data_IF_248483036899
#
_entry.id   IF_248483036899
#
_cell.length_a   1.000
_cell.length_b   1.000
_cell.length_c   1.000
_cell.angle_alpha   90.00
_cell.angle_beta   90.00
_cell.angle_gamma   90.00
#
_symmetry.space_group_name_H-M   'P 1'
#
loop_
_entity.id
_entity.type
_entity.pdbx_description
1 polymer ?
#
# COMPACT_ATOMS: atom_id res chain seq x y z
N UNK A 1 -23.56 17.52 -3.33
CA UNK A 1 -23.13 15.99 -3.54
C UNK A 1 -21.66 15.71 -3.44
N UNK A 2 -20.35 16.57 -3.40
CA UNK A 2 -19.08 17.11 -2.89
C UNK A 2 -19.17 16.05 -1.48
N UNK A 3 -19.86 16.23 -0.55
CA UNK A 3 -19.55 15.96 0.77
C UNK A 3 -19.69 14.45 0.74
N UNK A 4 -20.55 13.04 -0.07
CA UNK A 4 -20.05 11.64 0.10
C UNK A 4 -17.95 11.61 -0.19
N UNK A 5 -17.91 11.93 -1.38
CA UNK A 5 -16.68 12.25 -2.03
C UNK A 5 -15.43 12.38 -0.64
N UNK A 6 -15.61 13.57 0.11
CA UNK A 6 -14.88 13.99 0.57
C UNK A 6 -14.93 13.26 2.05
N UNK A 7 -15.99 12.68 2.46
CA UNK A 7 -15.43 11.27 3.62
C UNK A 7 -15.18 10.04 2.55
N UNK A 8 -15.65 8.91 1.43
CA UNK A 8 -14.38 8.13 1.24
C UNK A 8 -13.35 8.49 1.02
N UNK A 9 -12.83 9.75 0.60
CA UNK A 9 -11.34 10.13 0.83
C UNK A 9 -10.79 9.89 2.12
N UNK A 10 -11.62 10.83 2.96
CA UNK A 10 -11.06 10.72 4.97
C UNK A 10 -10.89 9.47 5.09
N UNK A 11 -11.69 8.10 4.70
CA UNK A 11 -11.91 7.17 5.24
C UNK A 11 -10.41 6.51 4.60
N UNK A 12 -10.32 6.37 3.13
CA UNK A 12 -9.35 5.93 2.19
C UNK A 12 -7.96 6.32 2.44
N UNK A 13 -7.57 7.37 2.98
CA UNK A 13 -6.39 7.98 3.36
C UNK A 13 -6.17 7.34 4.43
N UNK A 14 -6.88 7.34 5.77
CA UNK A 14 -6.98 7.06 7.00
C UNK A 14 -6.58 5.14 6.67
N UNK A 15 -7.44 4.29 5.57
CA UNK A 15 -6.50 2.92 5.69
C UNK A 15 -5.25 3.19 4.94
N UNK A 16 -4.85 4.17 3.81
CA UNK A 16 -3.41 3.96 3.44
C UNK A 16 -2.51 4.00 4.52
N UNK A 17 -2.93 4.99 5.40
CA UNK A 17 -1.80 5.32 6.78
C UNK A 17 -1.83 4.07 7.29
N UNK A 18 -3.41 3.23 8.10
CA UNK A 18 -2.81 2.19 8.54
C UNK A 18 -1.88 0.65 7.59
N UNK A 19 -2.42 0.65 6.25
CA UNK A 19 -1.59 -0.18 5.85
C UNK A 19 -0.61 -0.21 5.31
N UNK A 20 0.16 0.85 5.28
CA UNK A 20 1.68 1.90 5.50
C UNK A 20 2.33 1.51 6.45
N UNK A 21 1.31 1.64 7.74
CA UNK A 21 2.33 0.90 9.26
C UNK A 21 2.14 -0.13 9.42
N UNK A 22 1.24 -1.12 8.80
CA UNK A 22 1.23 -2.99 8.73
C UNK A 22 2.67 -3.27 7.42
N UNK A 23 2.42 -2.75 6.84
CA UNK A 23 3.48 -2.90 5.88
C UNK A 23 4.99 -2.25 6.56
N UNK A 24 5.09 -2.10 7.33
CA UNK A 24 6.13 -1.50 8.27
C UNK A 24 6.46 -2.50 9.09
N UNK A 25 5.65 -2.69 9.87
CA UNK A 25 5.73 -3.60 10.83
C UNK A 25 6.09 -5.09 10.23
N UNK A 26 5.32 -5.19 8.97
CA UNK A 26 5.90 -6.64 8.34
C UNK A 26 7.21 -6.47 8.07
N UNK A 27 7.71 -5.61 7.52
CA UNK A 27 8.79 -5.46 7.19
C UNK A 27 9.89 -5.69 8.39
N UNK A 28 9.59 -5.35 9.19
CA UNK A 28 10.66 -4.92 10.87
C UNK A 28 10.59 -6.79 11.55
N UNK A 29 9.21 -7.48 11.28
CA UNK A 29 9.51 -8.47 11.27
C UNK A 29 9.72 -9.24 10.67
N UNK A 30 9.76 -9.31 9.41
CA UNK A 30 10.83 -9.88 8.02
C UNK A 30 12.73 -9.65 8.92
N UNK A 31 12.59 -8.49 8.76
CA UNK A 31 14.01 -8.11 8.76
C UNK A 31 14.92 -9.02 10.58
N UNK A 32 13.77 -8.69 11.62
CA UNK A 32 14.45 -9.81 13.08
C UNK A 32 14.10 -11.01 12.35
N UNK A 33 13.36 -11.89 11.79
CA UNK A 33 13.39 -13.19 11.21
C UNK A 33 14.78 -13.64 10.45
N UNK A 34 14.92 -12.49 9.65
CA UNK A 34 16.71 -12.80 8.65
C UNK A 34 17.74 -12.86 9.69
N UNK A 35 17.69 -11.64 10.64
CA UNK A 35 18.28 -11.80 11.70
C UNK A 35 18.63 -13.09 12.31
N UNK A 36 17.59 -13.61 13.16
CA UNK A 36 17.85 -15.01 13.73
C UNK A 36 17.73 -15.87 12.50
N UNK A 37 17.22 -15.60 11.62
CA UNK A 37 17.90 -17.09 10.56
C UNK A 37 19.62 -17.09 10.12
N UNK A 38 19.73 -15.59 10.24
CA UNK A 38 21.29 -16.10 9.62
C UNK A 38 22.17 -16.63 10.63
N UNK A 39 21.55 -16.28 12.28
CA UNK A 39 22.81 -17.20 12.84
C UNK A 39 22.90 -18.32 12.77
N UNK A 40 21.00 -19.03 12.56
CA UNK A 40 20.97 -20.50 12.22
C UNK A 40 21.22 -21.31 11.13
N UNK A 41 21.47 -20.45 10.13
CA UNK A 41 21.69 -20.81 8.63
C UNK A 41 22.85 -21.78 8.49
N UNK A 42 24.16 -21.39 9.56
CA UNK A 42 24.91 -22.20 9.33
C UNK A 42 24.82 -23.79 10.08
N UNK A 43 23.81 -24.22 10.37
CA UNK A 43 23.63 -25.64 10.60
C UNK A 43 22.47 -26.07 9.77
N UNK A 44 21.71 -25.20 9.00
CA UNK A 44 20.59 -25.83 7.73
C UNK A 44 21.74 -26.27 6.59
N UNK A 45 21.20 -27.33 6.51
CA UNK A 45 21.36 -27.90 4.66
C UNK A 45 20.82 -27.44 3.81
N UNK A 46 21.21 -27.25 2.86
CA UNK A 46 21.14 -26.95 1.44
C UNK A 46 19.58 -26.55 1.12
N UNK A 47 18.81 -27.79 1.48
CA UNK A 47 17.07 -27.70 1.36
C UNK A 47 16.93 -27.03 1.89
N UNK A 48 16.97 -26.86 3.31
CA UNK A 48 16.53 -26.00 4.24
C UNK A 48 16.94 -24.05 3.89
N UNK A 49 18.09 -23.83 3.55
CA UNK A 49 18.51 -22.84 2.88
C UNK A 49 17.71 -22.20 1.66
N UNK A 50 17.26 -23.02 0.72
CA UNK A 50 16.58 -23.02 -0.60
C UNK A 50 15.06 -22.73 -0.32
N UNK A 51 14.45 -23.70 0.63
CA UNK A 51 13.17 -23.18 0.90
C UNK A 51 13.20 -21.94 1.79
N UNK A 52 13.96 -21.41 2.46
CA UNK A 52 14.06 -20.31 3.37
C UNK A 52 14.24 -18.93 2.34
N UNK A 53 15.33 -19.17 1.13
CA UNK A 53 15.45 -18.25 0.03
C UNK A 53 14.29 -17.99 -0.81
N UNK A 54 13.16 -19.16 -1.10
CA UNK A 54 11.92 -19.24 -1.55
C UNK A 54 11.38 -18.39 -1.57
N UNK A 55 10.70 -18.76 0.18
CA UNK A 55 10.13 -18.28 1.00
C UNK A 55 9.91 -16.62 0.76
N UNK A 56 11.51 -15.96 1.21
CA UNK A 56 11.97 -14.65 1.42
C UNK A 56 11.39 -14.28 -0.04
N UNK A 57 11.54 -14.38 -0.96
CA UNK A 57 11.15 -14.09 -1.96
C UNK A 57 9.73 -13.81 -1.97
N UNK A 58 8.92 -14.55 -2.19
CA UNK A 58 7.33 -14.81 -2.01
C UNK A 58 7.18 -13.57 -1.03
N UNK A 59 7.22 -13.31 0.38
CA UNK A 59 6.42 -12.51 0.66
C UNK A 59 7.28 -10.88 0.60
N UNK A 60 8.80 -11.01 0.00
CA UNK A 60 8.59 -9.72 0.03
C UNK A 60 7.98 -9.57 -1.89
N UNK A 61 7.91 -9.72 -2.21
CA UNK A 61 6.60 -10.12 -3.56
C UNK A 61 5.30 -9.23 -3.19
N UNK A 62 5.02 -9.77 -2.35
CA UNK A 62 3.45 -9.95 -1.85
C UNK A 62 3.37 -8.46 -0.95
N UNK A 63 4.66 -8.06 -0.04
CA UNK A 63 4.46 -6.77 0.52
C UNK A 63 4.87 -5.93 -0.96
N UNK A 64 5.13 -5.79 -1.79
CA UNK A 64 5.69 -5.00 -2.99
C UNK A 64 4.47 -4.97 -3.89
N UNK A 65 3.35 -5.67 -3.74
CA UNK A 65 2.25 -5.86 -4.43
C UNK A 65 1.09 -5.40 -3.50
N UNK A 66 1.64 -5.67 -2.93
CA UNK A 66 0.36 -4.61 -1.36
C UNK A 66 0.45 -3.24 -1.40
N UNK A 67 1.72 -2.84 -1.53
CA UNK A 67 2.12 -1.08 -1.76
C UNK A 67 1.91 -0.32 -2.81
N UNK A 68 2.23 -1.41 -3.74
CA UNK A 68 1.56 -0.68 -5.47
C UNK A 68 0.08 -0.32 -5.34
N UNK A 69 -0.67 -1.38 -4.79
CA UNK A 69 -2.33 -1.46 -4.67
C UNK A 69 -2.76 0.02 -4.31
N UNK A 70 -2.35 0.11 -2.97
CA UNK A 70 -2.35 1.07 -1.79
C UNK A 70 -1.76 2.34 -2.84
N UNK A 71 -0.90 2.37 -3.48
CA UNK A 71 -0.67 3.97 -4.33
C UNK A 71 -1.59 3.79 -5.72
N UNK A 72 -1.42 3.19 -5.80
CA UNK A 72 -2.31 3.61 -6.95
C UNK A 72 -4.16 3.87 -6.56
N UNK A 73 -4.13 3.27 -5.51
CA UNK A 73 -5.72 3.81 -5.05
C UNK A 73 -5.86 4.73 -4.76
N UNK A 74 -4.49 5.61 -3.97
CA UNK A 74 -4.64 7.08 -3.58
C UNK A 74 -4.06 8.38 -4.95
N UNK A 75 -3.88 7.40 -5.73
CA UNK A 75 -3.83 8.26 -7.13
C UNK A 75 -4.79 8.11 -7.76
N UNK A 76 -5.65 7.02 -7.92
CA UNK A 76 -6.93 7.12 -8.37
C UNK A 76 -8.01 8.07 -8.08
N UNK A 77 -7.79 8.07 -6.27
CA UNK A 77 -9.00 9.19 -5.91
C UNK A 77 -8.70 10.70 -6.06
N UNK A 78 -7.19 10.80 -6.18
CA UNK A 78 -6.31 12.62 -6.00
C UNK A 78 -7.13 12.67 -7.57
N UNK A 79 -7.16 11.79 -8.45
CA UNK A 79 -7.51 11.68 -9.81
C UNK A 79 -9.04 12.22 -10.23
N UNK A 80 -9.93 11.54 -9.21
CA UNK A 80 -10.82 11.77 -9.30
C UNK A 80 -11.58 13.07 -8.89
N UNK A 81 -10.90 13.64 -7.66
CA UNK A 81 -11.19 15.17 -7.26
C UNK A 81 -10.53 16.34 -8.22
N UNK A 82 -9.90 15.97 -9.03
CA UNK A 82 -8.99 17.14 -9.59
C UNK A 82 -10.40 17.27 -10.86
N UNK A 83 -10.85 15.64 -11.56
CA UNK A 83 -12.16 15.43 -12.18
C UNK A 83 -13.55 16.31 -11.74
N UNK A 84 -13.36 16.11 -11.00
CA UNK A 84 -14.92 16.78 -10.20
C UNK A 84 -14.68 18.53 -9.67
N UNK A 85 -13.60 18.65 -9.00
CA UNK A 85 -13.90 19.98 -9.10
C UNK A 85 -13.87 21.14 -10.28
N UNK A 86 -13.20 20.80 -11.80
CA UNK A 86 -13.15 20.92 -12.74
C UNK A 86 -15.01 20.39 -13.35
N UNK A 87 -15.75 19.49 -13.32
CA UNK A 87 -16.47 19.46 -13.38
C UNK A 87 -17.74 20.42 -13.04
N UNK A 88 -17.27 20.57 -11.89
CA UNK A 88 -18.46 21.59 -11.22
C UNK A 88 -17.98 23.02 -11.25
N UNK A 89 -16.71 23.56 -11.54
CA UNK A 89 -16.22 24.72 -11.80
C UNK A 89 -17.29 25.18 -13.38
N UNK A 90 -16.54 24.47 -13.97
CA UNK A 90 -17.40 24.71 -15.31
C UNK A 90 -18.96 24.64 -15.49
N UNK A 91 -19.86 24.32 -14.26
CA UNK A 91 -21.46 23.57 -14.32
C UNK A 91 -21.53 25.26 -14.01
N UNK A 92 -21.12 25.26 -12.50
CA UNK A 92 -21.36 26.64 -12.14
C UNK A 92 -21.30 28.06 -12.80
N UNK A 93 -19.97 27.83 -13.60
CA UNK A 93 -19.92 29.16 -14.68
C UNK A 93 -20.85 29.14 -15.61
N UNK A 94 -21.44 27.63 -15.73
CA UNK A 94 -22.54 27.82 -17.21
C UNK A 94 -24.21 28.46 -16.55
N UNK A 95 -24.04 28.52 -15.25
CA UNK A 95 -25.67 28.63 -14.95
C UNK A 95 -25.30 30.50 -13.96
N UNK A 96 -24.14 30.58 -14.28
CA UNK A 96 -24.00 32.30 -13.67
C UNK A 96 -23.82 33.47 -15.05
N UNK A 97 -24.72 32.68 -16.34
CA UNK A 97 -25.32 33.44 -17.27
C UNK A 97 -26.29 33.21 -17.34
#
# INVERSE_FOLDING_TARGET
MSALIRVEEGEITVLAARLESAVAQIRDLLADLDGRVAILRREWTGAAQQAYADAQAEWGAEIDRMVRVLTDAITALAGAELRYDRAEDANTVRWAL
#
